data_IF_304001460979
#
_entry.id   IF_304001460979
#
_cell.length_a   1.000
_cell.length_b   1.000
_cell.length_c   1.000
_cell.angle_alpha   90.00
_cell.angle_beta   90.00
_cell.angle_gamma   90.00
#
_symmetry.space_group_name_H-M   'P 1'
#
loop_
_entity.id
_entity.type
_entity.pdbx_description
1 polymer ?
#
# COMPACT_ATOMS: atom_id res chain seq x y z
N UNK A 1 -5.87 -4.50 22.18
CA UNK A 1 -7.39 -5.39 22.09
C UNK A 1 -8.01 -4.66 23.44
N UNK A 2 -8.95 -3.87 22.94
CA UNK A 2 -10.30 -3.68 23.84
C UNK A 2 -11.03 -5.12 24.62
N UNK A 3 -10.17 -5.29 25.61
CA UNK A 3 -11.67 -6.86 25.80
C UNK A 3 -13.19 -6.57 25.62
N UNK A 4 -13.69 -6.87 25.20
CA UNK A 4 -15.30 -6.98 24.78
C UNK A 4 -15.61 -7.32 25.99
N UNK A 5 -16.22 -6.42 26.79
CA UNK A 5 -17.10 -6.95 28.02
C UNK A 5 -17.75 -8.26 27.79
N UNK A 6 -17.47 -9.25 28.66
CA UNK A 6 -19.04 -9.86 28.23
C UNK A 6 -20.62 -9.45 28.88
N UNK A 7 -21.47 -10.20 28.39
CA UNK A 7 -22.79 -10.65 28.51
C UNK A 7 -22.94 -10.78 30.55
N UNK A 8 -21.86 -11.46 30.97
CA UNK A 8 -21.87 -11.37 32.49
C UNK A 8 -20.93 -10.11 33.21
N UNK A 9 -20.30 -9.38 32.59
CA UNK A 9 -19.93 -8.03 33.24
C UNK A 9 -20.77 -6.80 33.06
N UNK A 10 -22.13 -6.67 31.34
CA UNK A 10 -22.66 -6.37 31.39
C UNK A 10 -24.00 -6.61 33.10
N UNK A 11 -24.10 -7.51 33.30
CA UNK A 11 -25.23 -7.92 33.97
C UNK A 11 -24.50 -7.77 35.66
N UNK A 12 -23.22 -7.73 35.56
CA UNK A 12 -23.04 -7.43 36.98
C UNK A 12 -22.97 -5.44 37.08
N UNK A 13 -22.56 -4.74 36.39
CA UNK A 13 -22.65 -3.59 36.11
C UNK A 13 -23.91 -2.81 36.47
N UNK A 14 -24.71 -3.48 35.48
CA UNK A 14 -26.33 -3.41 35.94
C UNK A 14 -26.89 -3.70 37.48
N UNK A 15 -26.28 -4.95 37.98
CA UNK A 15 -26.78 -5.49 39.83
C UNK A 15 -25.64 -4.14 40.42
N UNK A 16 -24.41 -3.77 40.17
CA UNK A 16 -23.98 -2.84 40.72
C UNK A 16 -24.63 -1.51 40.99
N UNK A 17 -25.34 -0.92 39.99
CA UNK A 17 -26.35 0.35 39.57
C UNK A 17 -27.42 0.17 40.13
N UNK A 18 -28.58 -1.07 40.57
CA UNK A 18 -28.97 -1.41 41.24
C UNK A 18 -29.04 -1.26 43.39
N UNK A 19 -27.54 -1.81 43.08
CA UNK A 19 -26.92 -1.72 44.72
C UNK A 19 -26.52 -0.45 45.12
N UNK A 20 -26.87 0.86 43.75
CA UNK A 20 -26.41 2.54 44.01
C UNK A 20 -28.06 3.05 44.67
N UNK A 21 -28.83 2.59 44.29
CA UNK A 21 -30.14 2.87 44.81
C UNK A 21 -30.63 3.28 46.16
N UNK A 22 -30.25 1.69 46.74
CA UNK A 22 -30.52 1.81 48.84
C UNK A 22 -29.29 2.96 49.07
N UNK A 23 -27.98 2.85 48.43
CA UNK A 23 -26.88 3.47 48.83
C UNK A 23 -27.93 5.25 49.06
N UNK A 24 -28.06 5.70 48.01
CA UNK A 24 -28.38 6.62 47.52
C UNK A 24 -29.14 7.40 48.46
N UNK A 25 -30.11 6.09 48.71
CA UNK A 25 -31.48 6.85 49.76
C UNK A 25 -30.77 6.85 51.54
N UNK A 26 -29.89 6.13 52.12
CA UNK A 26 -29.16 6.23 52.77
C UNK A 26 -28.19 7.26 53.03
N UNK A 27 -27.93 7.73 51.78
CA UNK A 27 -26.93 8.88 51.59
C UNK A 27 -27.87 10.18 52.03
N UNK A 28 -28.99 10.05 51.28
CA UNK A 28 -30.15 11.53 51.92
C UNK A 28 -30.63 11.31 52.91
N UNK A 29 -30.77 9.92 53.50
CA UNK A 29 -31.16 10.18 54.95
C UNK A 29 -30.38 10.69 56.21
N UNK A 30 -28.86 10.35 55.66
CA UNK A 30 -27.87 10.80 56.57
C UNK A 30 -27.57 12.28 56.65
N UNK A 31 -27.68 12.85 55.27
CA UNK A 31 -27.76 14.32 54.92
C UNK A 31 -28.94 15.54 55.66
N UNK A 32 -30.15 14.38 55.43
CA UNK A 32 -30.99 15.15 56.14
C UNK A 32 -31.15 15.22 57.63
N UNK A 33 -30.47 14.35 58.15
CA UNK A 33 -30.15 14.11 59.59
C UNK A 33 -29.25 15.51 60.45
N UNK A 34 -27.92 15.35 59.36
CA UNK A 34 -26.72 15.74 59.62
C UNK A 34 -26.64 17.70 59.67
N UNK A 35 -27.12 17.32 58.07
CA UNK A 35 -27.27 18.81 58.06
C UNK A 35 -27.99 19.95 58.36
N UNK A 36 -29.36 19.24 57.62
CA UNK A 36 -30.90 19.94 58.26
C UNK A 36 -31.37 19.42 59.97
N UNK A 37 -31.22 18.99 60.62
CA UNK A 37 -31.80 18.80 61.83
C UNK A 37 -32.64 17.74 61.96
N UNK A 38 -33.59 17.28 60.72
CA UNK A 38 -34.87 16.81 60.78
C UNK A 38 -34.99 15.14 61.17
N UNK A 39 -35.25 15.24 62.03
CA UNK A 39 -34.65 13.81 63.34
C UNK A 39 -33.96 12.73 62.86
N UNK A 40 -33.49 11.94 63.62
CA UNK A 40 -32.87 10.78 63.19
C UNK A 40 -32.83 9.80 61.67
N UNK A 41 -31.89 9.52 61.57
CA UNK A 41 -31.64 9.00 60.03
C UNK A 41 -32.82 7.86 60.16
N UNK A 42 -33.03 7.12 61.02
CA UNK A 42 -34.13 5.71 61.04
C UNK A 42 -35.39 6.23 60.83
N UNK A 43 -35.81 7.39 61.64
CA UNK A 43 -36.87 8.01 61.20
C UNK A 43 -37.39 8.44 59.76
N UNK A 44 -36.16 8.85 59.07
CA UNK A 44 -36.00 9.76 58.05
C UNK A 44 -36.41 8.43 56.93
N UNK A 45 -35.45 7.52 57.22
CA UNK A 45 -35.83 6.21 56.49
C UNK A 45 -37.15 5.45 56.51
N UNK A 46 -38.10 5.19 57.98
CA UNK A 46 -38.97 4.92 57.98
C UNK A 46 -40.47 5.39 57.82
N UNK A 47 -39.70 7.18 58.02
CA UNK A 47 -41.01 7.87 57.63
C UNK A 47 -41.01 9.11 56.90
N UNK A 48 -40.69 9.20 55.96
CA UNK A 48 -39.93 10.06 54.53
C UNK A 48 -41.25 11.02 54.41
N UNK A 49 -41.16 11.93 54.07
CA UNK A 49 -42.18 12.91 54.08
C UNK A 49 -42.62 12.90 52.69
N UNK A 50 -43.56 13.07 52.29
CA UNK A 50 -44.25 13.05 50.43
C UNK A 50 -42.81 13.81 49.43
N UNK A 51 -42.23 14.83 49.59
CA UNK A 51 -41.28 15.16 48.89
C UNK A 51 -40.01 14.50 48.56
N UNK A 52 -39.65 13.83 49.89
CA UNK A 52 -38.30 13.07 49.68
C UNK A 52 -38.76 11.47 49.09
N UNK A 53 -40.40 11.43 49.06
CA UNK A 53 -40.44 9.94 48.38
C UNK A 53 -39.97 10.33 46.66
N UNK A 54 -40.80 11.13 46.32
CA UNK A 54 -40.96 11.95 44.82
C UNK A 54 -39.67 12.07 44.46
N UNK A 55 -38.33 12.49 45.45
CA UNK A 55 -37.22 12.89 44.61
C UNK A 55 -36.51 11.57 44.66
N UNK A 56 -36.87 10.49 45.51
CA UNK A 56 -36.13 9.38 45.59
C UNK A 56 -36.87 8.79 44.13
N UNK A 57 -37.88 8.34 43.93
CA UNK A 57 -38.49 7.50 43.01
C UNK A 57 -37.91 8.45 42.05
N UNK A 58 -37.92 10.14 42.05
CA UNK A 58 -37.50 10.78 40.55
C UNK A 58 -36.25 10.11 39.92
N UNK A 59 -34.81 10.05 41.29
CA UNK A 59 -33.90 9.68 41.29
C UNK A 59 -33.43 8.46 40.62
N UNK A 60 -33.83 6.97 41.19
CA UNK A 60 -34.32 5.92 40.65
C UNK A 60 -34.30 5.69 39.50
N UNK A 61 -35.65 6.44 39.07
CA UNK A 61 -36.09 6.25 37.65
C UNK A 61 -35.17 6.84 36.72
N UNK A 62 -34.34 7.82 36.93
CA UNK A 62 -33.41 8.72 36.03
C UNK A 62 -32.09 8.07 36.17
N UNK A 63 -31.58 6.87 37.47
CA UNK A 63 -30.28 6.30 37.39
C UNK A 63 -30.84 4.69 36.69
N UNK A 64 -32.15 4.49 36.73
CA UNK A 64 -32.67 3.12 35.83
C UNK A 64 -32.09 3.71 34.31
N UNK A 65 -32.86 4.66 34.11
CA UNK A 65 -32.97 5.06 32.55
C UNK A 65 -31.51 5.29 32.10
N UNK A 66 -30.46 5.55 32.68
CA UNK A 66 -28.94 5.92 32.75
C UNK A 66 -28.35 4.66 32.17
N UNK A 67 -28.41 3.52 33.52
CA UNK A 67 -27.71 2.29 33.25
C UNK A 67 -28.62 1.61 32.13
N UNK A 68 -29.58 1.83 31.41
CA UNK A 68 -30.30 0.89 30.73
C UNK A 68 -29.51 1.98 28.87
N UNK A 69 -29.85 3.29 29.01
CA UNK A 69 -28.84 3.46 27.98
C UNK A 69 -27.61 3.25 27.95
N UNK A 70 -27.12 3.67 29.33
CA UNK A 70 -25.82 3.14 29.15
C UNK A 70 -24.85 1.46 28.21
N UNK A 71 -26.01 0.36 28.90
CA UNK A 71 -26.09 -0.94 28.49
C UNK A 71 -26.56 -0.63 27.14
N UNK A 72 -27.05 -0.18 26.40
CA UNK A 72 -28.09 -0.39 24.98
C UNK A 72 -26.51 0.36 24.22
N UNK A 73 -26.11 1.10 24.75
CA UNK A 73 -25.01 2.07 23.76
C UNK A 73 -23.48 0.89 23.97
N UNK A 74 -23.38 0.73 25.03
CA UNK A 74 -22.46 -0.60 25.19
C UNK A 74 -22.94 -1.55 24.31
N UNK A 75 -23.93 -2.37 24.14
CA UNK A 75 -24.38 -3.63 23.43
C UNK A 75 -24.33 -3.28 21.56
N UNK A 76 -24.58 -2.16 21.59
CA UNK A 76 -24.43 -0.95 19.60
C UNK A 76 -23.07 -1.14 19.61
N UNK A 77 -22.38 -0.81 20.22
CA UNK A 77 -20.88 -0.34 19.82
C UNK A 77 -20.12 -1.72 19.62
N UNK A 78 -20.61 -2.80 20.60
CA UNK A 78 -19.72 -3.80 20.75
C UNK A 78 -20.09 -4.63 19.63
N UNK A 79 -21.17 -4.81 19.00
CA UNK A 79 -21.99 -5.02 18.03
C UNK A 79 -21.57 -4.69 16.57
N UNK A 80 -21.18 -3.08 17.02
CA UNK A 80 -20.62 -2.77 15.52
C UNK A 80 -19.46 -3.33 15.59
N UNK A 81 -18.52 -2.84 16.44
CA UNK A 81 -16.66 -3.53 16.06
C UNK A 81 -17.41 -5.12 15.42
N UNK A 82 -17.61 -6.07 16.15
CA UNK A 82 -17.90 -7.59 15.80
C UNK A 82 -18.43 -7.19 13.93
N UNK A 83 -19.47 -6.55 13.67
CA UNK A 83 -19.99 -6.52 12.47
C UNK A 83 -18.26 -6.03 11.63
N UNK A 84 -17.83 -4.79 12.04
CA UNK A 84 -16.53 -5.04 11.42
C UNK A 84 -15.41 -5.37 11.05
N UNK A 85 -14.55 -6.29 12.47
CA UNK A 85 -14.12 -6.82 12.28
C UNK A 85 -14.57 -8.54 11.24
N UNK A 86 -15.56 -8.45 10.84
CA UNK A 86 -15.77 -9.94 10.27
C UNK A 86 -16.13 -9.03 8.84
N UNK A 87 -16.29 -8.13 8.71
CA UNK A 87 -16.27 -7.38 7.07
C UNK A 87 -14.79 -6.94 6.99
N UNK A 88 -14.09 -6.95 7.93
CA UNK A 88 -12.74 -6.65 7.39
C UNK A 88 -11.97 -8.21 6.73
N UNK A 89 -12.37 -9.06 7.65
CA UNK A 89 -11.87 -10.76 7.37
C UNK A 89 -12.58 -10.69 6.13
N UNK A 90 -13.58 -10.81 5.66
CA UNK A 90 -14.68 -11.21 4.47
C UNK A 90 -13.86 -10.07 3.02
N UNK A 91 -13.15 -9.34 3.44
CA UNK A 91 -12.49 -7.89 2.75
C UNK A 91 -10.99 -9.05 2.53
N UNK A 92 -10.84 -9.42 3.08
CA UNK A 92 -9.19 -10.13 3.18
C UNK A 92 -9.28 -11.10 2.63
N UNK A 93 -9.94 -12.15 2.60
CA UNK A 93 -10.21 -13.06 2.11
C UNK A 93 -10.71 -12.74 0.61
N UNK A 94 -11.54 -12.05 0.05
CA UNK A 94 -11.95 -11.83 -1.32
C UNK A 94 -10.62 -10.86 -2.01
N UNK A 95 -10.20 -10.42 -1.47
CA UNK A 95 -8.73 -9.73 -1.69
C UNK A 95 -7.63 -10.81 -2.12
N UNK A 96 -7.46 -11.70 -0.95
CA UNK A 96 -6.79 -12.85 -1.42
C UNK A 96 -7.23 -13.50 -2.50
N UNK A 97 -8.16 -14.23 -3.00
CA UNK A 97 -9.12 -14.73 -3.76
C UNK A 97 -8.66 -13.97 -5.22
N UNK A 98 -8.98 -12.58 -5.34
CA UNK A 98 -8.56 -12.07 -6.32
C UNK A 98 -7.06 -12.01 -6.47
N UNK A 99 -6.27 -11.84 -5.50
CA UNK A 99 -4.69 -11.72 -5.88
C UNK A 99 -4.05 -13.22 -6.69
N UNK A 100 -4.71 -14.01 -5.62
CA UNK A 100 -4.33 -15.63 -6.12
C UNK A 100 -5.31 -15.99 -7.69
N UNK A 101 -6.28 -15.91 -7.83
CA UNK A 101 -6.54 -15.47 -9.67
C UNK A 101 -5.97 -14.55 -10.52
N UNK A 102 -5.10 -13.47 -9.81
CA UNK A 102 -4.65 -12.38 -11.41
C UNK A 102 -3.32 -13.36 -11.28
N UNK A 103 -2.34 -13.98 -10.02
CA UNK A 103 -1.35 -14.44 -10.36
C UNK A 103 -1.57 -15.95 -10.97
N UNK A 104 -2.30 -16.58 -10.98
CA UNK A 104 -2.82 -17.63 -11.97
C UNK A 104 -3.00 -17.42 -13.41
N UNK A 105 -4.01 -16.47 -13.51
CA UNK A 105 -4.09 -15.44 -14.96
C UNK A 105 -2.86 -15.59 -15.78
N UNK A 106 -2.03 -14.52 -14.67
CA UNK A 106 -0.49 -13.91 -15.22
C UNK A 106 -0.11 -14.89 -15.54
N UNK A 107 0.38 -16.22 -14.89
CA UNK A 107 1.02 -17.01 -15.16
C UNK A 107 1.00 -17.84 -16.56
N UNK A 108 -0.42 -18.58 -16.41
CA UNK A 108 -0.91 -18.84 -17.75
C UNK A 108 -0.80 -17.82 -18.95
N UNK A 109 -0.71 -16.53 -19.05
CA UNK A 109 -0.81 -16.17 -19.72
C UNK A 109 0.74 -15.85 -20.17
N UNK A 110 1.56 -15.99 -19.51
CA UNK A 110 2.89 -15.79 -19.49
C UNK A 110 3.78 -17.18 -20.40
N UNK A 111 3.06 -18.32 -19.68
CA UNK A 111 3.32 -19.27 -20.75
C UNK A 111 2.91 -19.88 -21.79
N UNK A 112 1.88 -19.36 -22.37
CA UNK A 112 1.37 -19.08 -23.71
C UNK A 112 2.39 -18.22 -24.29
N UNK A 113 2.44 -16.92 -24.31
CA UNK A 113 3.64 -16.18 -24.81
C UNK A 113 4.81 -16.52 -24.76
N UNK A 114 5.00 -17.29 -23.91
CA UNK A 114 6.72 -17.76 -23.87
C UNK A 114 6.76 -19.09 -25.29
N UNK A 115 5.15 -19.71 -25.15
CA UNK A 115 5.24 -20.72 -26.14
C UNK A 115 6.02 -20.33 -27.42
N UNK A 116 4.39 -18.68 -27.95
CA UNK A 116 4.74 -18.09 -28.71
C UNK A 116 5.83 -17.50 -29.29
N UNK A 117 6.91 -17.48 -28.45
CA UNK A 117 8.06 -16.57 -28.87
C UNK A 117 9.18 -17.52 -28.79
N UNK A 118 8.67 -19.07 -28.68
CA UNK A 118 9.99 -20.13 -28.29
C UNK A 118 9.11 -20.72 -30.21
N UNK A 119 8.36 -20.86 -30.74
CA UNK A 119 7.49 -21.10 -31.77
C UNK A 119 8.07 -20.19 -33.11
N UNK A 120 8.09 -18.81 -32.67
CA UNK A 120 8.95 -17.99 -33.28
C UNK A 120 10.60 -17.84 -33.64
N UNK A 121 11.15 -17.93 -32.41
CA UNK A 121 12.33 -18.16 -32.71
C UNK A 121 12.94 -19.81 -33.73
N UNK A 122 12.25 -20.79 -33.34
CA UNK A 122 12.37 -21.59 -34.65
C UNK A 122 11.72 -21.60 -35.95
N UNK A 123 10.98 -20.88 -36.05
CA UNK A 123 10.65 -20.66 -37.33
C UNK A 123 11.65 -19.68 -37.96
N UNK A 124 12.57 -18.87 -37.36
CA UNK A 124 13.27 -17.93 -37.53
C UNK A 124 14.41 -18.69 -37.48
N UNK A 125 15.27 -19.66 -37.05
CA UNK A 125 16.13 -20.56 -37.16
C UNK A 125 16.08 -21.63 -38.54
N UNK A 126 14.92 -21.92 -38.73
CA UNK A 126 14.32 -22.66 -39.94
C UNK A 126 14.09 -22.59 -40.83
N UNK A 127 13.31 -21.67 -41.01
CA UNK A 127 12.80 -21.30 -42.38
C UNK A 127 13.39 -19.76 -43.16
N UNK A 128 14.99 -19.02 -42.35
CA UNK A 128 15.26 -17.87 -42.62
C UNK A 128 15.90 -17.50 -43.90
N UNK A 129 16.19 -18.69 -44.34
CA UNK A 129 16.68 -18.41 -46.25
C UNK A 129 15.61 -18.57 -46.78
N UNK A 130 13.86 -19.29 -46.37
CA UNK A 130 13.23 -19.85 -47.17
C UNK A 130 12.32 -18.75 -47.60
N UNK A 131 11.92 -17.64 -46.73
CA UNK A 131 11.15 -16.92 -46.23
C UNK A 131 11.10 -15.29 -47.13
N UNK A 132 10.04 -15.25 -47.95
CA UNK A 132 9.92 -14.09 -48.68
C UNK A 132 10.02 -12.85 -47.08
N UNK A 133 10.33 -11.52 -48.18
CA UNK A 133 10.61 -10.14 -47.35
C UNK A 133 9.41 -10.06 -46.41
N UNK A 134 8.17 -10.35 -46.81
CA UNK A 134 7.13 -9.95 -46.40
C UNK A 134 6.91 -10.86 -45.10
N UNK A 135 6.68 -12.12 -45.28
CA UNK A 135 6.50 -13.28 -43.97
C UNK A 135 7.93 -13.04 -43.16
N UNK A 136 8.81 -12.73 -43.33
CA UNK A 136 10.13 -12.58 -42.39
C UNK A 136 9.83 -10.88 -41.69
N UNK A 137 9.15 -9.80 -42.33
CA UNK A 137 8.59 -9.05 -41.32
C UNK A 137 7.95 -9.39 -40.34
N UNK A 138 6.97 -9.84 -41.02
CA UNK A 138 5.77 -10.14 -39.98
C UNK A 138 5.51 -11.43 -38.64
N UNK A 139 6.56 -11.99 -39.10
CA UNK A 139 7.82 -12.84 -37.80
C UNK A 139 8.65 -12.20 -36.96
N UNK A 140 9.21 -10.88 -37.70
CA UNK A 140 9.23 -10.20 -36.53
C UNK A 140 8.72 -9.53 -35.94
N UNK A 141 8.00 -9.15 -36.31
CA UNK A 141 6.52 -8.17 -35.61
C UNK A 141 6.26 -9.20 -35.00
N UNK A 142 5.56 -10.28 -35.19
CA UNK A 142 5.21 -11.61 -33.82
C UNK A 142 6.37 -11.72 -32.37
N UNK A 143 7.13 -11.79 -32.67
CA UNK A 143 8.45 -12.00 -31.94
C UNK A 143 8.30 -10.80 -31.28
N UNK A 144 8.66 -9.62 -31.67
CA UNK A 144 8.77 -8.36 -31.30
C UNK A 144 7.43 -7.86 -30.32
N UNK A 145 6.46 -8.40 -30.88
CA UNK A 145 5.20 -7.82 -29.56
C UNK A 145 5.19 -9.39 -28.73
N UNK A 146 5.68 -10.49 -28.91
CA UNK A 146 5.83 -11.19 -28.20
C UNK A 146 6.89 -11.59 -26.67
N UNK A 147 7.81 -10.51 -27.03
CA UNK A 147 8.98 -10.43 -26.27
C UNK A 147 8.24 -8.93 -25.71
N UNK A 148 7.33 -8.01 -26.00
CA UNK A 148 6.88 -7.15 -25.33
C UNK A 148 5.99 -7.10 -24.15
N UNK A 149 5.11 -8.52 -24.85
CA UNK A 149 4.45 -8.91 -23.62
C UNK A 149 4.74 -9.87 -22.69
N UNK A 150 5.68 -10.51 -23.29
CA UNK A 150 6.33 -11.30 -21.72
C UNK A 150 6.88 -10.15 -20.81
N UNK A 151 7.66 -9.12 -21.15
CA UNK A 151 8.02 -8.32 -20.09
C UNK A 151 6.94 -7.92 -19.19
N UNK A 152 5.88 -6.84 -20.18
CA UNK A 152 4.49 -6.65 -19.72
C UNK A 152 4.04 -7.53 -18.47
N UNK A 153 4.21 -8.68 -18.85
CA UNK A 153 3.43 -9.98 -17.33
C UNK A 153 4.72 -10.10 -16.45
N UNK A 154 5.71 -10.20 -16.68
CA UNK A 154 6.73 -10.56 -15.70
C UNK A 154 7.13 -8.88 -14.61
N UNK A 155 6.97 -8.00 -15.53
CA UNK A 155 6.42 -6.53 -14.64
C UNK A 155 4.69 -6.78 -13.47
N UNK A 156 3.93 -7.52 -14.46
CA UNK A 156 2.96 -7.58 -14.20
C UNK A 156 2.80 -8.45 -12.68
N UNK A 157 3.39 -9.80 -13.03
CA UNK A 157 3.58 -10.92 -11.91
C UNK A 157 4.49 -10.61 -10.83
N UNK A 158 5.51 -9.61 -11.13
CA UNK A 158 6.63 -9.04 -9.80
C UNK A 158 5.33 -7.92 -8.77
N UNK A 159 4.47 -7.48 -9.48
CA UNK A 159 3.53 -6.62 -8.07
C UNK A 159 3.11 -7.53 -8.06
N UNK A 160 2.08 -8.67 -8.12
CA UNK A 160 1.47 -9.40 -7.52
C UNK A 160 1.98 -10.15 -6.13
N UNK A 161 3.28 -10.67 -6.64
CA UNK A 161 4.21 -11.36 -5.70
C UNK A 161 4.56 -10.63 -4.70
N UNK A 162 4.28 -9.33 -4.44
CA UNK A 162 4.27 -8.45 -3.26
C UNK A 162 3.83 -8.81 -2.59
N UNK A 163 3.96 -9.17 -1.21
CA UNK A 163 3.30 -9.17 0.55
C UNK A 163 2.59 -8.56 0.49
N UNK A 164 1.18 -8.37 0.63
CA UNK A 164 0.68 -7.33 0.83
C UNK A 164 -0.16 -7.30 2.27
N UNK A 165 0.65 -8.02 3.00
CA UNK A 165 0.15 -8.18 4.34
C UNK A 165 0.98 -7.72 5.52
N UNK A 166 2.19 -7.34 4.99
CA UNK A 166 3.17 -6.88 6.11
C UNK A 166 4.42 -6.68 4.89
N UNK A 167 4.17 -4.71 5.07
CA UNK A 167 5.69 -3.97 5.16
C UNK A 167 6.86 -4.41 6.06
N UNK A 168 7.65 -5.42 5.59
CA UNK A 168 8.67 -5.81 6.86
C UNK A 168 10.31 -4.61 6.67
N UNK A 169 9.72 -3.74 7.50
CA UNK A 169 10.62 -2.35 7.50
C UNK A 169 12.01 -2.57 7.77
N UNK A 170 13.03 -2.83 7.15
CA UNK A 170 14.15 -2.91 7.53
C UNK A 170 15.33 -1.66 7.36
N UNK A 171 16.60 -1.39 7.79
CA UNK A 171 17.72 -0.70 7.13
C UNK A 171 17.78 -1.01 6.07
N UNK A 172 18.04 -0.34 4.56
CA UNK A 172 18.77 -0.60 3.52
C UNK A 172 19.64 0.45 3.26
N UNK A 173 20.67 -0.59 2.79
CA UNK A 173 21.71 0.44 1.97
C UNK A 173 21.72 0.09 0.64
N UNK A 174 21.48 0.93 -0.03
CA UNK A 174 21.08 1.66 -1.17
C UNK A 174 22.08 1.84 -2.20
N UNK A 175 23.50 2.16 -1.76
CA UNK A 175 24.23 1.66 -2.49
C UNK A 175 24.89 0.20 -2.71
N UNK A 176 24.57 -0.72 -1.78
CA UNK A 176 25.15 -2.10 -1.97
C UNK A 176 23.93 -2.65 -2.87
N UNK A 177 22.54 -2.30 -2.86
CA UNK A 177 21.16 -2.88 -3.40
C UNK A 177 21.32 -2.89 -4.80
N UNK A 178 21.56 -1.66 -4.80
CA UNK A 178 21.95 -0.92 -6.19
C UNK A 178 22.67 -1.55 -6.99
N UNK A 179 24.58 -1.34 -6.41
CA UNK A 179 25.44 -2.38 -6.47
C UNK A 179 24.84 -3.75 -7.47
N UNK A 180 24.19 -4.67 -6.35
CA UNK A 180 23.56 -6.13 -6.55
C UNK A 180 22.74 -6.00 -8.07
N UNK A 181 21.42 -4.88 -8.21
CA UNK A 181 20.72 -4.58 -9.89
C UNK A 181 21.66 -4.39 -10.61
N UNK A 182 22.97 -3.36 -10.84
CA UNK A 182 23.81 -3.70 -11.48
C UNK A 182 24.31 -4.59 -12.23
N UNK A 183 24.92 -5.29 -11.24
CA UNK A 183 25.60 -6.48 -12.14
C UNK A 183 24.80 -7.39 -12.56
N UNK A 184 23.34 -7.96 -11.63
CA UNK A 184 22.83 -8.52 -12.69
C UNK A 184 22.26 -7.97 -14.20
N UNK A 185 22.00 -6.73 -14.14
CA UNK A 185 21.60 -6.39 -15.72
C UNK A 185 22.63 -6.38 -16.61
N UNK A 186 23.55 -5.38 -16.41
CA UNK A 186 24.90 -5.90 -16.72
C UNK A 186 25.39 -7.12 -17.71
N UNK A 187 24.78 -7.98 -16.90
CA UNK A 187 25.25 -9.50 -16.75
C UNK A 187 24.07 -10.13 -17.93
N UNK A 188 22.62 -9.59 -18.11
CA UNK A 188 21.74 -9.64 -18.79
C UNK A 188 21.88 -8.89 -20.19
N UNK A 189 22.54 -7.99 -20.12
CA UNK A 189 23.09 -6.84 -21.27
C UNK A 189 24.36 -6.67 -21.34
N UNK A 190 25.15 -7.41 -21.94
CA UNK A 190 26.62 -7.07 -22.08
C UNK A 190 26.81 -6.82 -23.54
N UNK A 191 26.42 -6.77 -24.58
CA UNK A 191 25.95 -5.46 -25.31
C UNK A 191 26.10 -4.04 -25.08
N UNK A 192 25.55 -3.49 -24.05
CA UNK A 192 24.88 -2.53 -23.31
C UNK A 192 26.70 -1.78 -22.96
N UNK A 193 26.92 -0.88 -23.45
CA UNK A 193 27.96 -0.04 -22.60
C UNK A 193 27.63 1.28 -21.72
N UNK A 194 26.98 0.93 -20.58
CA UNK A 194 26.81 1.78 -19.69
C UNK A 194 27.22 1.67 -18.41
N UNK A 195 27.60 3.07 -18.12
CA UNK A 195 28.36 3.53 -16.68
C UNK A 195 27.14 3.68 -15.59
N UNK A 196 27.21 3.08 -14.48
CA UNK A 196 26.37 3.14 -13.54
C UNK A 196 27.14 4.25 -12.31
N UNK A 197 26.71 5.54 -11.93
CA UNK A 197 26.97 5.79 -11.19
C UNK A 197 25.98 6.03 -9.95
N UNK A 198 27.05 5.48 -8.73
CA UNK A 198 25.77 5.01 -7.25
C UNK A 198 26.03 6.02 -6.10
N UNK A 199 25.27 6.39 -5.64
CA UNK A 199 25.57 7.41 -4.28
C UNK A 199 26.35 6.71 -3.22
N UNK A 200 27.26 6.82 -2.80
CA UNK A 200 28.02 5.68 -1.66
C UNK A 200 27.78 6.32 -0.24
N UNK A 201 27.04 5.48 0.58
CA UNK A 201 26.44 5.54 1.77
C UNK A 201 25.07 6.30 2.24
N UNK A 202 24.20 5.85 0.96
CA UNK A 202 22.92 5.69 1.05
C UNK A 202 22.32 5.04 1.50
N UNK A 203 21.38 5.59 2.86
CA UNK A 203 20.61 4.43 3.30
C UNK A 203 19.80 4.72 3.66
N UNK A 204 18.36 4.12 4.28
CA UNK A 204 16.91 4.23 4.13
C UNK A 204 16.11 3.49 4.87
N UNK A 205 15.05 3.47 5.50
CA UNK A 205 13.97 2.73 6.47
C UNK A 205 12.95 2.38 5.71
N UNK A 206 12.81 1.07 4.94
CA UNK A 206 11.54 0.74 4.07
C UNK A 206 11.42 -1.19 3.97
N UNK A 207 10.85 -1.33 2.89
CA UNK A 207 10.74 -2.98 2.16
C UNK A 207 11.95 -2.87 1.42
N UNK A 208 12.60 -3.95 1.49
CA UNK A 208 13.76 -4.42 0.68
C UNK A 208 13.62 -4.71 -0.27
N UNK A 209 11.94 -6.09 -0.62
CA UNK A 209 11.93 -6.17 -1.91
C UNK A 209 10.59 -5.09 -2.53
N UNK A 210 10.26 -4.31 -1.93
CA UNK A 210 9.38 -3.56 -2.71
C UNK A 210 10.46 -2.28 -3.14
N UNK A 211 11.50 -1.72 -2.46
CA UNK A 211 12.75 -0.68 -3.11
C UNK A 211 13.48 -1.60 -4.10
N UNK A 212 13.82 -3.03 -3.98
CA UNK A 212 14.36 -3.54 -4.93
C UNK A 212 13.92 -3.28 -6.12
N UNK A 213 12.36 -3.91 -6.22
CA UNK A 213 11.70 -3.63 -7.36
C UNK A 213 11.88 -2.52 -8.14
N UNK A 214 11.44 -1.36 -7.30
CA UNK A 214 11.35 0.20 -7.71
C UNK A 214 12.54 0.49 -8.38
N UNK A 215 14.06 0.42 -8.04
CA UNK A 215 15.21 0.88 -8.33
C UNK A 215 15.55 0.02 -9.40
N UNK A 216 15.09 -1.62 -9.45
CA UNK A 216 15.40 -2.67 -10.73
C UNK A 216 14.50 -1.84 -11.70
N UNK A 217 13.26 -1.56 -12.09
CA UNK A 217 12.31 -0.59 -13.07
C UNK A 217 13.05 0.49 -13.81
N UNK A 218 13.02 0.92 -12.45
CA UNK A 218 14.15 2.54 -13.03
C UNK A 218 15.50 2.23 -13.01
N UNK A 219 15.81 1.31 -13.08
CA UNK A 219 17.08 0.98 -13.71
C UNK A 219 17.02 0.64 -15.58
N UNK A 220 16.49 -0.35 -15.57
CA UNK A 220 16.29 -0.55 -17.08
C UNK A 220 14.98 0.35 -17.99
N UNK A 221 14.03 1.10 -17.21
CA UNK A 221 13.84 2.02 -17.94
C UNK A 221 15.10 3.21 -18.33
N UNK A 222 15.55 3.44 -17.72
CA UNK A 222 17.04 4.63 -17.55
C UNK A 222 18.21 3.85 -18.83
N UNK A 223 18.25 2.50 -18.72
CA UNK A 223 18.36 1.88 -20.16
C UNK A 223 17.80 1.87 -21.51
N UNK A 224 16.68 1.51 -21.45
CA UNK A 224 15.54 1.72 -22.35
C UNK A 224 15.56 3.02 -23.38
N UNK A 225 15.60 4.34 -22.56
CA UNK A 225 15.67 5.55 -23.08
C UNK A 225 17.30 5.83 -23.78
N UNK A 226 18.31 5.17 -22.71
CA UNK A 226 19.75 5.23 -24.03
C UNK A 226 20.02 4.73 -25.33
N UNK A 227 19.97 4.89 -26.43
CA UNK A 227 20.21 5.01 -27.68
C UNK A 227 21.02 3.66 -27.34
N UNK A 228 20.72 2.31 -28.32
CA UNK A 228 22.36 1.45 -28.27
C UNK A 228 23.56 2.16 -28.51
N UNK A 229 23.87 2.85 -29.69
CA UNK A 229 24.83 3.62 -30.12
C UNK A 229 25.73 4.56 -29.32
N UNK A 230 24.78 4.63 -28.21
CA UNK A 230 25.30 6.11 -27.37
C UNK A 230 25.62 5.28 -25.93
N UNK A 231 27.25 5.92 -25.46
CA UNK A 231 27.67 5.54 -24.22
C UNK A 231 26.75 5.69 -23.31
N UNK A 232 25.94 4.91 -22.36
CA UNK A 232 25.03 5.26 -21.44
C UNK A 232 25.62 5.73 -20.17
N UNK A 233 24.73 6.59 -19.32
CA UNK A 233 25.08 7.07 -17.94
C UNK A 233 23.60 7.01 -17.16
N UNK A 234 23.74 5.64 -16.33
CA UNK A 234 22.74 5.81 -15.32
C UNK A 234 22.76 6.57 -14.05
N UNK A 235 22.62 7.46 -13.25
CA UNK A 235 23.20 7.61 -11.89
C UNK A 235 22.15 7.53 -10.94
N UNK A 236 22.28 7.02 -10.15
CA UNK A 236 21.66 6.78 -8.21
C UNK A 236 21.61 7.96 -7.33
N UNK A 237 21.09 8.59 -6.97
CA UNK A 237 21.82 9.29 -5.71
C UNK A 237 20.52 9.63 -4.75
N UNK A 238 20.50 10.76 -3.91
CA UNK A 238 19.74 11.06 -2.63
C UNK A 238 19.98 12.33 -2.58
N UNK A 239 19.11 13.37 -2.41
CA UNK A 239 19.32 14.40 -1.93
C UNK A 239 18.04 14.84 -0.91
N UNK A 240 18.31 15.70 0.29
CA UNK A 240 16.98 16.22 0.96
C UNK A 240 16.36 17.61 0.29
N UNK A 241 14.74 17.40 0.50
CA UNK A 241 14.22 18.40 0.03
C UNK A 241 13.60 18.57 1.68
N UNK A 242 14.06 19.64 2.12
CA UNK A 242 13.72 19.72 3.87
C UNK A 242 13.71 18.82 4.39
N UNK A 243 12.83 17.98 5.15
CA UNK A 243 13.31 17.02 6.12
C UNK A 243 12.74 15.63 5.24
N UNK A 244 12.77 16.20 4.24
CA UNK A 244 11.96 14.76 3.16
C UNK A 244 13.12 14.13 2.52
N UNK A 245 13.76 12.44 2.73
CA UNK A 245 14.60 12.23 1.31
C UNK A 245 14.02 11.77 -0.05
N UNK A 246 14.30 12.87 -0.77
CA UNK A 246 13.83 12.14 -2.11
C UNK A 246 15.27 11.00 -3.34
N UNK A 247 15.10 10.22 -3.25
CA UNK A 247 15.98 9.28 -4.10
C UNK A 247 16.01 9.89 -5.67
N UNK A 248 16.53 9.43 -6.30
CA UNK A 248 16.57 9.92 -8.06
C UNK A 248 17.38 8.75 -8.84
N UNK A 249 16.73 8.69 -9.85
CA UNK A 249 17.59 7.53 -11.26
C UNK A 249 17.43 8.48 -11.77
N UNK A 250 18.97 8.77 -12.50
CA UNK A 250 19.05 9.96 -14.06
C UNK A 250 19.54 9.39 -15.11
N UNK A 251 19.41 9.62 -16.07
CA UNK A 251 19.89 8.78 -17.71
C UNK A 251 20.09 10.32 -18.52
N UNK A 252 21.50 10.10 -19.62
CA UNK A 252 21.76 10.60 -20.50
C UNK A 252 21.50 9.99 -21.85
N UNK A 253 19.69 9.54 -21.94
CA UNK A 253 19.04 9.32 -23.05
C UNK A 253 18.50 10.14 -23.74
N UNK A 254 17.53 9.78 -24.49
CA UNK A 254 16.77 10.89 -25.30
C UNK A 254 16.32 11.97 -24.93
N UNK A 255 15.81 11.87 -23.28
CA UNK A 255 14.79 12.68 -22.38
C UNK A 255 13.55 12.80 -23.01
N UNK A 256 12.63 13.58 -22.33
CA UNK A 256 11.11 13.75 -22.77
C UNK A 256 10.95 14.84 -22.50
N UNK A 257 9.73 15.27 -23.06
CA UNK A 257 9.05 17.09 -22.46
C UNK A 257 8.36 16.67 -21.51
N UNK A 258 7.54 17.95 -20.43
CA UNK A 258 7.23 18.06 -19.92
C UNK A 258 5.88 17.47 -20.50
N UNK A 259 4.76 17.51 -21.15
CA UNK A 259 3.68 17.26 -22.06
C UNK A 259 3.96 15.45 -21.28
N UNK A 260 5.36 14.81 -21.93
CA UNK A 260 5.32 13.34 -21.78
C UNK A 260 5.92 13.39 -20.39
N UNK A 261 6.47 13.72 -18.96
CA UNK A 261 6.26 13.30 -18.26
C UNK A 261 5.18 13.26 -17.42
N UNK A 262 4.22 13.99 -17.44
CA UNK A 262 2.62 13.64 -16.84
C UNK A 262 2.40 12.19 -17.42
N UNK A 263 2.87 11.73 -18.67
CA UNK A 263 2.17 11.23 -19.23
C UNK A 263 2.77 9.50 -18.94
N UNK A 264 4.14 9.23 -18.54
CA UNK A 264 5.01 8.69 -18.30
C UNK A 264 4.43 7.67 -17.45
N UNK A 265 3.91 7.40 -16.12
CA UNK A 265 3.06 7.15 -15.17
C UNK A 265 2.02 6.32 -15.91
N UNK A 266 1.35 6.53 -16.81
CA UNK A 266 -0.05 6.15 -17.06
C UNK A 266 0.34 4.39 -17.78
N UNK A 267 -0.30 3.82 -17.30
CA UNK A 267 0.38 2.07 -17.41
C UNK A 267 -1.03 2.22 -18.71
N UNK A 268 -0.83 1.11 -19.69
CA UNK A 268 -1.43 0.28 -20.50
C UNK A 268 -2.12 1.64 -21.71
N UNK A 269 -1.12 3.12 -21.42
CA UNK A 269 -1.55 3.78 -22.58
C UNK A 269 -0.87 3.58 -23.61
N UNK A 270 -1.55 3.40 -25.34
CA UNK A 270 -1.44 2.89 -26.10
C UNK A 270 -0.40 4.35 -26.46
N UNK A 271 1.20 3.67 -26.76
CA UNK A 271 2.13 5.25 -26.87
C UNK A 271 2.21 4.82 -29.02
N UNK A 272 0.66 4.77 -29.44
CA UNK A 272 1.08 4.73 -30.49
C UNK A 272 1.38 6.26 -31.42
N UNK A 273 1.21 7.26 -30.95
CA UNK A 273 1.45 8.69 -31.61
C UNK A 273 2.59 9.10 -30.92
N UNK A 274 3.69 8.85 -30.06
CA UNK A 274 4.55 9.51 -29.60
C UNK A 274 6.03 8.93 -29.97
N UNK A 275 6.34 8.96 -30.77
CA UNK A 275 7.83 7.91 -31.56
C UNK A 275 8.82 7.91 -30.61
N UNK A 276 8.88 9.03 -29.91
CA UNK A 276 9.91 9.56 -29.00
C UNK A 276 9.84 9.05 -27.42
N UNK A 277 8.78 8.27 -27.13
CA UNK A 277 8.46 7.56 -25.84
C UNK A 277 8.91 6.28 -26.10
N UNK A 278 9.12 5.73 -24.84
CA UNK A 278 9.73 4.33 -24.42
C UNK A 278 8.16 3.75 -24.80
N UNK A 279 8.48 2.54 -25.76
CA UNK A 279 6.86 2.07 -26.13
C UNK A 279 6.35 0.92 -24.89
N UNK A 280 7.22 0.70 -23.82
CA UNK A 280 7.22 0.04 -22.87
C UNK A 280 7.03 0.81 -21.62
N UNK A 281 5.67 1.66 -21.23
CA UNK A 281 5.34 2.92 -19.77
C UNK A 281 4.89 1.91 -18.92
N UNK A 282 5.15 0.25 -19.05
CA UNK A 282 4.78 -0.63 -18.05
C UNK A 282 5.21 -0.74 -16.70
N UNK A 283 6.80 -0.35 -17.01
CA UNK A 283 7.78 -0.14 -15.56
C UNK A 283 7.64 0.45 -14.96
N UNK A 284 7.26 2.12 -15.34
CA UNK A 284 7.47 3.46 -14.33
C UNK A 284 5.76 3.27 -13.79
N UNK A 285 4.70 2.62 -14.44
CA UNK A 285 3.46 2.37 -13.80
C UNK A 285 3.85 1.39 -12.68
N UNK A 286 4.39 0.16 -12.92
CA UNK A 286 4.96 -0.50 -11.69
C UNK A 286 5.82 0.08 -10.50
N UNK A 287 6.20 0.59 -10.55
CA UNK A 287 7.37 1.55 -9.81
C UNK A 287 6.45 2.66 -8.98
N UNK A 288 5.56 3.20 -9.76
CA UNK A 288 4.95 4.37 -9.00
C UNK A 288 3.35 3.25 -8.44
N UNK A 289 3.02 2.20 -8.19
CA UNK A 289 1.92 1.64 -7.55
C UNK A 289 3.15 1.19 -6.49
N UNK A 290 3.94 0.51 -6.68
CA UNK A 290 4.68 0.38 -5.66
C UNK A 290 5.37 1.32 -3.98
N UNK A 291 5.76 2.58 -4.91
CA UNK A 291 6.42 3.63 -4.00
C UNK A 291 5.02 4.66 -3.88
N UNK A 292 3.54 4.47 -4.17
CA UNK A 292 2.59 4.64 -3.23
C UNK A 292 1.90 3.98 -2.41
N UNK A 293 2.18 2.57 -2.31
CA UNK A 293 1.91 1.43 -1.44
C UNK A 293 2.63 2.00 -0.41
N UNK A 294 4.04 1.88 -0.50
CA UNK A 294 5.15 2.58 0.57
C UNK A 294 4.78 3.32 1.10
N UNK A 295 3.49 4.51 1.02
CA UNK A 295 3.37 6.22 1.03
C UNK A 295 3.66 7.12 0.37
N UNK A 296 4.47 7.18 -0.89
CA UNK A 296 5.78 7.80 -1.10
C UNK A 296 4.94 8.69 -2.48
N UNK A 297 5.89 9.27 -3.27
CA UNK A 297 5.25 10.11 -4.16
C UNK A 297 6.40 9.53 -5.76
N UNK A 298 6.02 9.73 -6.80
CA UNK A 298 6.94 9.66 -7.71
C UNK A 298 6.64 10.58 -8.69
N UNK A 299 8.20 11.19 -9.50
CA UNK A 299 7.63 12.17 -10.55
C UNK A 299 8.78 12.10 -11.54
N UNK A 300 8.76 12.73 -12.62
CA UNK A 300 9.76 12.98 -13.32
C UNK A 300 9.85 14.23 -14.13
N UNK A 301 11.33 14.37 -14.45
CA UNK A 301 12.16 15.77 -15.02
C UNK A 301 12.54 15.68 -15.62
N UNK A 302 12.76 16.32 -17.08
CA UNK A 302 13.74 16.05 -18.10
C UNK A 302 13.57 16.94 -19.35
N UNK A 303 14.28 17.16 -20.40
CA UNK A 303 14.50 17.77 -21.25
C UNK A 303 15.37 16.85 -22.61
N UNK A 304 14.41 17.05 -23.70
CA UNK A 304 14.88 16.59 -25.01
C UNK A 304 16.30 16.75 -25.55
N UNK A 305 16.89 15.51 -25.06
CA UNK A 305 18.17 15.52 -26.18
C UNK A 305 19.07 15.40 -25.09
N UNK A 306 18.64 16.01 -23.76
CA UNK A 306 19.28 15.47 -22.45
C UNK A 306 18.97 15.13 -21.49
N UNK A 307 18.33 13.88 -21.61
CA UNK A 307 17.77 13.00 -20.38
C UNK A 307 16.92 12.71 -19.62
N UNK A 308 16.87 12.03 -18.39
CA UNK A 308 15.31 12.38 -17.56
C UNK A 308 15.93 12.13 -16.27
N UNK A 309 15.35 12.33 -15.58
CA UNK A 309 15.01 12.02 -14.13
C UNK A 309 13.98 11.61 -13.62
N UNK A 310 14.32 10.55 -13.00
CA UNK A 310 12.75 9.91 -11.98
C UNK A 310 13.24 10.15 -10.83
N UNK A 311 12.22 10.77 -9.92
CA UNK A 311 12.58 11.16 -8.28
C UNK A 311 11.43 10.32 -7.68
N UNK A 312 11.77 10.02 -6.36
CA UNK A 312 10.26 9.50 -6.03
C UNK A 312 11.38 9.49 -4.56
N UNK A 313 10.06 9.46 -3.44
CA UNK A 313 10.07 9.26 -1.88
C UNK A 313 9.84 8.26 -1.57
N UNK A 314 9.92 7.89 0.10
CA UNK A 314 9.37 6.78 0.58
C UNK A 314 8.66 7.04 1.63
N UNK A 315 7.74 6.69 2.95
CA UNK A 315 7.00 7.29 3.36
C UNK A 315 7.77 6.93 4.63
N UNK A 316 8.27 8.14 6.02
CA UNK A 316 9.12 7.86 7.00
C UNK A 316 7.40 7.48 8.04
N UNK A 317 7.86 6.68 8.79
CA UNK A 317 6.74 6.43 9.45
C UNK A 317 7.44 7.57 10.85
N UNK A 318 6.57 8.13 10.94
CA UNK A 318 6.93 9.03 12.08
C UNK A 318 7.05 7.85 13.57
N UNK A 319 8.19 7.78 14.26
CA UNK A 319 8.87 6.73 15.13
C UNK A 319 8.16 7.35 16.37
#
# INVERSE_FOLDING_TARGET
MPKTLSQKSLFRLFLWGLALIPLATLADAVLGAVLFGKGTVIEQLLSPSYHQIAIRFLFSTFMLAAIYLGMHYLANTAQREKTLMQSNEDLDLVRKDVEDFNHDILQHLRNTSSEISTSMALLKEQCDKDLDEKTRFFVQSVASCSEKLNRQLDTSLALVDLPVSQTRRERIKIDKLANEIKEELLHKHPERDIEFKIQPWVTIVSDRQMIKLVIFQLFCNAMDFIPPARKGRVELGMYHRGEQKVLFVRNNGTGFTEAQAKRLFDAFRESSQDENLPKDTTRLACAQRVIHRLGGQIWAEGAEGAGGSIYFTYHKTKS
#
